data_IF_216621107926
#
_entry.id   IF_216621107926
#
_cell.length_a   1.000
_cell.length_b   1.000
_cell.length_c   1.000
_cell.angle_alpha   90.00
_cell.angle_beta   90.00
_cell.angle_gamma   90.00
#
_symmetry.space_group_name_H-M   'P 1'
#
loop_
_entity.id
_entity.type
_entity.pdbx_description
1 polymer ?
#
# COMPACT_ATOMS: atom_id res chain seq x y z
N UNK A 1 -19.54 -4.62 -6.52
CA UNK A 1 -19.14 -6.01 -5.98
C UNK A 1 -21.10 -5.31 -5.10
N UNK A 2 -20.93 -6.20 -3.90
CA UNK A 2 -22.09 -6.06 -3.04
C UNK A 2 -23.47 -5.39 -3.33
N UNK A 3 -23.85 -5.45 -5.11
CA UNK A 3 -24.90 -6.00 -5.12
C UNK A 3 -25.45 -4.23 -5.88
N UNK A 4 -24.79 -3.29 -5.76
CA UNK A 4 -24.74 -2.28 -6.38
C UNK A 4 -23.73 -1.17 -7.14
N UNK A 5 -23.71 -0.71 -7.76
CA UNK A 5 -22.70 0.07 -8.84
C UNK A 5 -22.27 1.79 -8.22
N UNK A 6 -23.59 1.72 -7.03
CA UNK A 6 -23.48 3.41 -6.72
C UNK A 6 -22.36 2.44 -5.10
N UNK A 7 -21.49 3.25 -4.95
CA UNK A 7 -20.37 3.21 -3.73
C UNK A 7 -20.80 2.72 -2.68
N UNK A 8 -21.79 4.33 -2.37
CA UNK A 8 -22.22 4.22 -1.16
C UNK A 8 -23.28 3.66 -0.68
N UNK A 9 -24.51 3.17 -1.44
CA UNK A 9 -24.97 2.08 -1.36
C UNK A 9 -24.31 0.41 -1.31
N UNK A 10 -23.60 0.08 -1.99
CA UNK A 10 -22.61 -0.77 -1.74
C UNK A 10 -21.64 -1.17 -0.42
N UNK A 11 -21.37 0.27 0.46
CA UNK A 11 -20.69 0.47 1.45
C UNK A 11 -22.20 0.37 2.04
N UNK A 12 -23.30 0.45 2.53
CA UNK A 12 -24.28 0.25 3.76
C UNK A 12 -24.03 -1.17 3.52
N UNK A 13 -24.38 -1.79 2.60
CA UNK A 13 -24.54 -3.59 2.57
C UNK A 13 -23.29 -4.11 2.99
N UNK A 14 -21.87 -3.50 3.00
CA UNK A 14 -20.82 -4.31 3.59
C UNK A 14 -21.06 -4.07 4.92
N UNK A 15 -21.21 -2.66 5.23
CA UNK A 15 -21.20 -2.49 7.05
C UNK A 15 -22.55 -2.66 7.38
N UNK A 16 -23.89 -3.25 7.02
CA UNK A 16 -24.71 -4.15 7.77
C UNK A 16 -24.03 -5.65 7.33
N UNK A 17 -23.62 -6.32 6.98
CA UNK A 17 -23.16 -7.47 6.92
C UNK A 17 -21.76 -7.85 8.27
N UNK A 18 -20.74 -6.87 8.31
CA UNK A 18 -19.82 -6.92 9.40
C UNK A 18 -21.07 -6.48 10.66
N UNK A 19 -22.29 -5.99 10.78
CA UNK A 19 -22.99 -5.45 11.92
C UNK A 19 -23.75 -6.73 12.70
N UNK A 20 -24.23 -7.44 11.47
CA UNK A 20 -24.40 -8.60 12.04
C UNK A 20 -23.71 -9.75 12.32
N UNK A 21 -22.59 -9.28 12.20
CA UNK A 21 -21.50 -10.55 12.79
C UNK A 21 -20.46 -9.73 12.97
N UNK A 22 -19.97 -9.10 14.08
CA UNK A 22 -19.11 -8.02 14.33
C UNK A 22 -17.80 -9.07 15.78
N UNK A 23 -18.29 -10.07 15.97
CA UNK A 23 -17.43 -11.19 16.62
C UNK A 23 -16.78 -11.99 16.12
N UNK A 24 -17.34 -12.07 14.46
CA UNK A 24 -16.99 -12.65 13.56
C UNK A 24 -16.13 -12.37 12.66
N UNK A 25 -15.94 -11.10 12.64
CA UNK A 25 -14.90 -10.20 11.75
C UNK A 25 -14.22 -9.43 12.14
N UNK A 26 -12.65 -9.48 12.31
CA UNK A 26 -11.69 -9.02 12.91
C UNK A 26 -11.65 -7.88 12.48
N UNK A 27 -11.55 -7.16 11.09
CA UNK A 27 -11.66 -5.90 10.36
C UNK A 27 -12.21 -6.29 8.64
N UNK A 28 -12.07 -4.97 8.32
CA UNK A 28 -12.58 -5.23 6.56
C UNK A 28 -11.45 -3.98 6.26
N UNK A 29 -10.74 -4.77 4.77
CA UNK A 29 -9.91 -4.53 3.91
C UNK A 29 -10.67 -3.61 2.55
N UNK A 30 -10.47 -1.99 2.78
CA UNK A 30 -10.95 -1.40 1.78
C UNK A 30 -9.73 -1.16 0.36
N UNK A 31 -10.43 -1.49 -1.05
CA UNK A 31 -9.32 -1.02 -2.16
C UNK A 31 -9.91 -0.28 -3.23
N UNK A 32 -10.72 0.85 -3.01
CA UNK A 32 -11.12 2.08 -3.93
C UNK A 32 -10.30 2.61 -3.97
N UNK A 33 -8.90 2.74 -3.24
CA UNK A 33 -8.06 4.12 -3.50
C UNK A 33 -8.98 5.55 -3.70
N UNK A 34 -9.36 5.33 -2.81
CA UNK A 34 -10.44 6.73 -2.07
C UNK A 34 -10.19 6.55 -0.87
N UNK A 35 -9.60 7.61 -0.18
CA UNK A 35 -9.34 8.07 1.17
C UNK A 35 -10.66 8.25 2.02
N UNK A 36 -11.20 8.99 1.37
CA UNK A 36 -12.63 10.12 1.64
C UNK A 36 -13.68 8.86 1.64
N UNK A 37 -13.95 7.82 0.91
CA UNK A 37 -14.83 6.51 1.36
C UNK A 37 -14.03 6.12 2.34
N UNK A 38 -12.47 5.18 2.47
CA UNK A 38 -12.25 4.85 3.51
C UNK A 38 -12.84 5.46 5.07
N UNK A 39 -11.61 6.95 5.08
CA UNK A 39 -12.68 7.48 6.23
C UNK A 39 -13.86 7.59 6.89
N UNK A 40 -14.86 7.84 5.57
CA UNK A 40 -16.48 7.46 6.05
C UNK A 40 -16.56 6.46 6.51
N UNK A 41 -16.35 5.14 5.64
CA UNK A 41 -16.25 3.58 6.07
C UNK A 41 -15.93 3.51 7.66
N UNK A 42 -14.95 3.55 8.14
CA UNK A 42 -13.96 3.57 9.02
C UNK A 42 -14.50 4.50 10.51
N UNK A 43 -15.22 4.96 10.20
CA UNK A 43 -16.19 6.06 11.33
C UNK A 43 -17.37 5.23 11.54
N UNK A 44 -17.88 4.25 10.54
CA UNK A 44 -19.08 2.93 10.70
C UNK A 44 -19.03 2.04 10.99
N UNK A 45 -17.89 1.56 11.29
CA UNK A 45 -17.48 0.32 11.57
C UNK A 45 -17.71 0.22 13.31
N UNK A 46 -18.68 -1.08 13.69
CA UNK A 46 -19.21 -1.32 15.20
C UNK A 46 -17.51 -1.19 16.01
N UNK A 47 -17.95 -0.19 17.40
CA UNK A 47 -17.64 -0.03 18.26
C UNK A 47 -17.26 -1.20 18.99
N UNK A 48 -17.76 -2.24 18.89
CA UNK A 48 -17.66 -3.51 19.54
C UNK A 48 -17.09 -4.59 18.90
N UNK A 49 -16.76 -5.85 19.51
CA UNK A 49 -16.55 -7.15 18.48
C UNK A 49 -15.36 -7.25 18.00
N UNK A 50 -14.97 -7.35 16.83
CA UNK A 50 -13.72 -7.87 16.45
C UNK A 50 -13.10 -8.90 17.21
N UNK A 51 -11.71 -9.75 16.89
CA UNK A 51 -11.46 -10.63 17.00
C UNK A 51 -11.11 -10.66 18.74
N UNK A 52 -10.75 -9.40 18.64
CA UNK A 52 -10.32 -8.80 20.76
C UNK A 52 -11.75 -7.65 21.42
N UNK A 53 -12.62 -7.75 20.60
CA UNK A 53 -13.79 -7.20 21.84
C UNK A 53 -13.47 -6.08 21.52
N UNK A 54 -12.35 -5.13 20.78
CA UNK A 54 -12.63 -3.54 20.45
C UNK A 54 -13.27 -3.11 20.15
N UNK A 55 -14.12 -4.16 18.50
CA UNK A 55 -14.30 -4.12 17.86
C UNK A 55 -13.54 -3.72 16.60
N UNK A 56 -14.54 -3.57 15.41
CA UNK A 56 -13.60 -4.02 13.81
C UNK A 56 -12.89 -3.09 13.79
N UNK A 57 -11.73 -3.63 12.73
CA UNK A 57 -10.59 -2.69 12.70
C UNK A 57 -11.15 -1.88 10.65
N UNK A 58 -10.68 -0.97 10.75
CA UNK A 58 -10.45 -0.97 9.00
C UNK A 58 -8.64 -1.31 8.66
N UNK A 59 -8.72 -1.78 7.56
CA UNK A 59 -7.63 -2.52 6.88
C UNK A 59 -7.08 -1.03 6.07
N UNK A 60 -6.80 -0.16 6.12
CA UNK A 60 -6.19 0.68 4.64
C UNK A 60 -5.78 -0.63 3.74
N UNK A 61 -6.32 -0.13 2.70
CA UNK A 61 -6.09 -1.00 0.81
C UNK A 61 -5.51 0.13 0.05
N UNK A 62 -5.62 1.04 0.49
CA UNK A 62 -5.46 2.09 -0.32
C UNK A 62 -3.76 2.66 -0.45
N UNK A 63 -3.45 2.00 -1.15
CA UNK A 63 -1.71 2.65 -1.66
C UNK A 63 -1.18 3.92 -2.22
N UNK A 64 -2.65 4.82 -2.21
CA UNK A 64 -2.12 6.32 -2.62
C UNK A 64 -1.72 7.13 -1.56
N UNK A 65 -2.48 6.51 -0.42
CA UNK A 65 -2.99 7.39 0.55
C UNK A 65 -2.54 7.10 2.14
N UNK A 66 -1.49 5.85 2.21
CA UNK A 66 -2.23 5.24 3.72
C UNK A 66 -0.91 5.66 4.89
N UNK A 67 0.28 6.41 4.32
CA UNK A 67 0.48 6.89 5.43
C UNK A 67 -0.48 7.75 6.19
N UNK A 68 -0.91 8.67 5.50
CA UNK A 68 -2.22 9.46 6.05
C UNK A 68 -3.10 8.66 6.61
N UNK A 69 -3.62 7.98 6.19
CA UNK A 69 -4.74 6.68 7.05
C UNK A 69 -4.54 6.21 8.07
N UNK A 70 -3.02 5.55 7.91
CA UNK A 70 -2.41 4.86 9.34
C UNK A 70 -2.07 5.55 10.02
N UNK A 71 -1.94 6.93 9.82
CA UNK A 71 -1.52 8.06 11.19
C UNK A 71 -2.79 8.30 11.55
N UNK A 72 -4.03 8.60 10.93
CA UNK A 72 -4.98 8.63 11.54
C UNK A 72 -5.90 9.91 11.70
N UNK A 73 -7.03 10.51 11.90
CA UNK A 73 -7.27 11.95 12.39
C UNK A 73 -7.54 11.57 13.81
N UNK A 74 -7.19 10.80 14.47
CA UNK A 74 -8.09 10.77 15.45
C UNK A 74 -10.13 11.25 16.12
N UNK A 75 -10.01 10.94 14.57
CA UNK A 75 -12.22 11.53 15.25
C UNK A 75 -12.45 10.21 14.69
N UNK A 76 -13.26 10.33 15.37
CA UNK A 76 -14.53 8.90 15.85
C UNK A 76 -15.00 8.58 17.14
N UNK A 77 -15.60 7.96 17.63
CA UNK A 77 -15.95 7.07 19.17
C UNK A 77 -15.02 6.82 19.74
N UNK A 78 -14.26 5.80 18.75
CA UNK A 78 -13.06 4.56 19.01
C UNK A 78 -12.07 5.00 19.07
N UNK A 79 -10.51 4.74 19.23
CA UNK A 79 -9.27 4.76 18.39
C UNK A 79 -9.38 4.23 17.76
N UNK A 80 -10.09 2.79 16.93
CA UNK A 80 -10.08 2.42 15.98
C UNK A 80 -10.97 2.83 14.93
N UNK A 81 -11.49 4.07 14.92
CA UNK A 81 -12.41 5.01 13.94
C UNK A 81 -11.54 6.19 13.60
N UNK A 82 -10.60 6.51 14.42
CA UNK A 82 -9.47 7.49 14.23
C UNK A 82 -8.46 7.01 13.07
N UNK A 83 -8.07 5.67 13.03
CA UNK A 83 -6.99 5.33 12.11
C UNK A 83 -7.23 4.11 11.99
N UNK A 84 -6.83 3.99 10.59
CA UNK A 84 -6.69 2.46 9.99
C UNK A 84 -5.46 1.43 10.28
N UNK A 85 -5.82 0.40 10.41
CA UNK A 85 -4.83 -0.67 10.33
C UNK A 85 -4.23 -0.85 9.00
N UNK A 86 -2.87 -1.38 8.41
CA UNK A 86 -2.90 -1.34 7.04
C UNK A 86 -2.62 -2.77 6.56
N UNK A 87 -3.11 -2.95 5.49
CA UNK A 87 -3.31 -4.35 4.90
C UNK A 87 -2.37 -4.00 3.25
N UNK A 88 -1.90 -3.40 2.68
CA UNK A 88 -1.09 -3.05 1.99
C UNK A 88 -0.52 -3.83 0.32
N UNK A 89 -0.47 -3.69 -0.85
CA UNK A 89 0.14 -4.48 -1.09
C UNK A 89 1.77 -3.42 -1.74
N UNK A 90 1.62 -2.14 -1.37
CA UNK A 90 3.25 -1.41 -1.39
C UNK A 90 4.00 -2.04 -0.06
N UNK A 91 3.78 -2.31 1.34
CA UNK A 91 4.62 -2.71 1.95
C UNK A 91 5.47 -3.91 1.72
N UNK A 92 5.74 -4.96 0.53
CA UNK A 92 6.01 -5.52 -0.08
C UNK A 92 7.25 -5.04 -0.36
N UNK A 93 6.97 -3.65 -1.17
CA UNK A 93 8.21 -3.02 -1.77
C UNK A 93 9.08 -2.21 -1.11
N UNK A 94 8.45 -2.06 0.45
CA UNK A 94 8.94 -1.16 1.47
C UNK A 94 8.55 -1.56 2.90
N UNK A 95 9.11 -2.41 2.57
CA UNK A 95 8.75 -3.03 3.96
C UNK A 95 9.70 -2.47 5.05
N UNK A 96 11.30 -2.65 4.95
CA UNK A 96 12.44 -1.91 5.88
C UNK A 96 11.58 -0.39 6.55
N UNK A 97 11.34 0.35 5.53
CA UNK A 97 10.31 1.50 5.72
C UNK A 97 9.57 1.78 6.09
N UNK A 98 8.37 0.53 6.17
CA UNK A 98 7.16 0.39 6.50
C UNK A 98 7.44 0.02 8.24
N UNK A 99 8.64 -1.12 8.22
CA UNK A 99 8.26 -1.38 9.42
C UNK A 99 9.11 -0.71 10.82
N UNK A 100 10.16 -0.09 10.10
CA UNK A 100 10.96 1.41 10.57
C UNK A 100 9.78 2.69 11.34
N UNK A 101 8.86 2.69 10.72
CA UNK A 101 7.74 4.24 10.43
C UNK A 101 6.78 3.32 11.38
N UNK A 102 6.28 1.91 11.44
CA UNK A 102 4.84 1.85 12.07
C UNK A 102 5.80 1.31 13.78
N UNK A 103 7.38 1.69 13.90
CA UNK A 103 8.02 1.36 15.10
C UNK A 103 8.05 2.52 15.67
N UNK A 104 8.33 4.13 14.98
CA UNK A 104 8.31 4.78 15.57
C UNK A 104 7.09 5.62 15.60
N UNK A 105 5.99 5.07 14.99
CA UNK A 105 4.75 5.71 15.13
C UNK A 105 4.21 4.68 16.06
N UNK A 106 4.62 3.72 16.89
CA UNK A 106 4.28 3.10 18.00
C UNK A 106 4.84 3.86 19.06
N UNK A 107 6.27 4.16 18.82
CA UNK A 107 6.78 5.03 19.87
C UNK A 107 6.35 6.44 20.35
N UNK A 108 4.88 6.70 19.55
CA UNK A 108 4.51 8.20 19.85
C UNK A 108 5.10 9.27 18.78
N UNK A 109 6.27 8.90 18.13
CA UNK A 109 7.32 9.64 16.85
C UNK A 109 6.20 9.46 15.79
N UNK A 110 5.28 10.39 15.78
CA UNK A 110 4.39 10.91 14.30
C UNK A 110 5.50 11.38 13.25
N UNK A 111 6.52 12.64 13.83
CA UNK A 111 7.27 12.82 13.00
C UNK A 111 8.17 12.29 12.19
N UNK A 112 8.93 11.24 12.68
CA UNK A 112 9.79 10.29 11.79
C UNK A 112 8.78 9.07 11.45
N UNK A 113 7.94 8.95 11.60
CA UNK A 113 6.68 8.09 10.75
C UNK A 113 6.88 8.41 9.64
N UNK A 114 6.39 10.42 9.37
CA UNK A 114 6.09 10.83 8.40
C UNK A 114 7.71 10.99 7.24
N UNK A 115 8.59 11.04 8.22
CA UNK A 115 9.56 11.65 7.71
C UNK A 115 10.71 10.11 6.78
N UNK A 116 9.93 9.00 7.33
CA UNK A 116 10.23 7.48 6.94
C UNK A 116 9.16 7.55 5.41
N UNK A 117 7.92 7.62 5.69
CA UNK A 117 6.78 6.83 4.85
C UNK A 117 6.84 8.26 3.73
N UNK A 118 7.11 9.58 3.86
CA UNK A 118 6.34 10.70 2.78
C UNK A 118 7.83 10.34 1.69
N UNK A 119 8.52 10.06 1.38
CA UNK A 119 9.57 9.84 0.83
C UNK A 119 9.05 8.72 -0.52
N UNK A 120 7.90 7.62 0.54
CA UNK A 120 8.23 6.39 -0.50
C UNK A 120 6.38 6.87 -1.46
N UNK A 121 5.76 7.69 -0.66
CA UNK A 121 4.73 7.92 -1.47
C UNK A 121 4.51 8.12 -2.78
N UNK A 122 5.33 9.06 -3.13
CA UNK A 122 5.60 9.04 -4.92
C UNK A 122 6.09 8.11 -5.41
N UNK A 123 6.60 6.89 -5.24
CA UNK A 123 7.53 5.27 -5.53
C UNK A 123 6.02 4.80 -5.55
N UNK A 124 4.77 4.56 -4.40
CA UNK A 124 3.82 4.02 -4.39
C UNK A 124 2.76 4.48 -4.98
N UNK A 125 2.76 5.54 -5.32
CA UNK A 125 1.56 6.31 -6.46
C UNK A 125 1.82 5.26 -7.94
N UNK A 126 3.06 6.03 -8.40
CA UNK A 126 3.91 5.50 -9.67
C UNK A 126 3.82 4.25 -10.05
N UNK A 127 3.08 2.99 -8.97
CA UNK A 127 3.56 1.87 -8.88
C UNK A 127 2.29 1.45 -9.27
N UNK A 128 1.18 2.29 -8.47
CA UNK A 128 -0.01 2.02 -8.77
C UNK A 128 -0.67 2.27 -9.56
N UNK A 129 0.17 3.35 -10.24
CA UNK A 129 0.06 4.18 -11.37
C UNK A 129 -1.44 3.58 -12.65
N UNK A 130 -2.10 3.97 -13.19
CA UNK A 130 -3.32 3.93 -14.14
C UNK A 130 -2.49 2.90 -15.31
N UNK A 131 -2.81 1.68 -15.89
CA UNK A 131 -3.51 0.80 -15.63
C UNK A 131 -3.31 0.10 -13.92
N UNK A 132 -3.96 0.42 -12.97
CA UNK A 132 -3.62 -0.05 -11.69
C UNK A 132 -3.22 -1.63 -11.69
N UNK A 133 -4.10 -2.39 -11.98
CA UNK A 133 -4.32 -4.18 -12.04
C UNK A 133 -2.80 -4.35 -12.49
N UNK A 134 -1.51 -3.34 -12.92
CA UNK A 134 -0.12 -4.05 -12.93
C UNK A 134 0.49 -3.49 -12.07
N UNK A 135 0.02 -3.30 -10.92
CA UNK A 135 1.31 -2.41 -9.91
C UNK A 135 2.16 -3.57 -9.53
N UNK A 136 2.00 -4.86 -9.60
CA UNK A 136 2.31 -6.40 -8.89
C UNK A 136 3.70 -5.68 -9.96
N UNK A 137 3.60 -5.64 -11.03
CA UNK A 137 4.94 -5.39 -12.18
C UNK A 137 6.33 -4.56 -11.09
N UNK A 138 5.41 -3.34 -10.68
CA UNK A 138 6.40 -2.75 -10.19
C UNK A 138 7.05 -3.23 -8.59
N UNK A 139 5.77 -3.99 -8.17
CA UNK A 139 6.51 -4.52 -6.92
C UNK A 139 7.35 -5.96 -6.90
N UNK A 140 7.53 -6.86 -8.24
CA UNK A 140 8.30 -7.98 -8.59
C UNK A 140 9.76 -6.16 -8.84
N UNK A 141 9.51 -5.50 -9.55
CA UNK A 141 10.88 -5.28 -9.84
C UNK A 141 11.00 -4.52 -8.90
N UNK A 142 10.86 -4.34 -7.79
CA UNK A 142 11.46 -3.87 -6.76
C UNK A 142 12.23 -4.38 -6.11
N UNK A 143 11.53 -6.36 -5.50
CA UNK A 143 12.42 -7.52 -5.56
C UNK A 143 13.60 -7.59 -5.75
N UNK A 144 13.25 -7.50 -7.42
CA UNK A 144 14.58 -8.03 -8.47
C UNK A 144 15.72 -6.70 -8.19
N UNK A 145 15.17 -5.41 -7.97
CA UNK A 145 16.10 -4.04 -7.77
C UNK A 145 17.00 -4.87 -6.55
N UNK A 146 16.56 -5.64 -5.21
CA UNK A 146 16.98 -5.38 -4.41
C UNK A 146 17.14 -6.80 -3.78
N UNK A 147 17.24 -7.60 -5.11
CA UNK A 147 18.16 -8.64 -4.69
C UNK A 147 17.15 -10.29 -4.33
N UNK A 148 15.78 -10.14 -3.91
CA UNK A 148 15.16 -10.94 -3.38
C UNK A 148 14.91 -12.09 -4.19
N UNK A 149 14.93 -11.77 -5.58
CA UNK A 149 15.44 -12.74 -6.66
C UNK A 149 16.32 -12.35 -7.53
N UNK A 150 16.36 -14.03 -8.33
CA UNK A 150 17.70 -13.72 -9.33
C UNK A 150 17.49 -13.01 -10.63
N UNK A 151 16.09 -13.31 -10.99
CA UNK A 151 15.39 -12.75 -12.49
C UNK A 151 14.09 -11.86 -12.60
N UNK A 152 14.04 -10.97 -13.44
CA UNK A 152 12.81 -10.22 -13.71
C UNK A 152 11.72 -11.05 -14.52
N UNK A 153 11.37 -12.03 -14.30
CA UNK A 153 10.29 -13.06 -15.01
C UNK A 153 8.81 -13.05 -13.68
N UNK A 154 7.90 -13.06 -14.36
CA UNK A 154 6.62 -13.12 -13.77
C UNK A 154 5.27 -14.35 -14.13
N UNK A 155 4.83 -14.31 -13.12
CA UNK A 155 3.75 -15.18 -13.92
C UNK A 155 2.48 -14.66 -14.70
N UNK A 156 2.39 -15.09 -15.70
CA UNK A 156 1.67 -14.69 -16.65
C UNK A 156 2.15 -13.87 -18.08
N UNK A 157 3.40 -13.62 -17.77
CA UNK A 157 4.59 -13.20 -18.56
C UNK A 157 4.42 -11.49 -17.72
N UNK A 158 3.98 -11.09 -17.08
CA UNK A 158 3.69 -9.75 -16.60
C UNK A 158 4.79 -8.79 -16.37
N UNK A 159 5.75 -9.56 -16.68
CA UNK A 159 7.06 -8.76 -16.35
C UNK A 159 6.81 -7.07 -17.73
N UNK A 160 6.06 -7.61 -18.63
CA UNK A 160 6.09 -6.79 -19.67
C UNK A 160 4.95 -5.52 -19.96
N UNK A 161 4.55 -6.23 -18.38
CA UNK A 161 3.24 -4.98 -18.71
C UNK A 161 2.91 -3.59 -18.54
N UNK A 162 4.22 -2.95 -18.29
CA UNK A 162 4.75 -1.59 -18.29
C UNK A 162 6.42 -1.87 -18.82
N UNK A 163 5.95 0.11 -19.14
CA UNK A 163 7.25 0.47 -20.21
C UNK A 163 8.65 0.67 -19.50
N UNK A 164 9.66 0.33 -20.30
CA UNK A 164 10.93 1.04 -20.16
C UNK A 164 10.90 2.50 -19.14
N UNK A 165 10.16 3.30 -19.63
CA UNK A 165 10.28 4.57 -19.13
C UNK A 165 9.53 4.92 -17.31
N UNK A 166 8.45 3.63 -17.16
CA UNK A 166 7.70 3.56 -16.10
C UNK A 166 8.80 2.87 -15.21
N UNK A 167 9.35 2.08 -15.39
CA UNK A 167 11.04 1.08 -14.80
C UNK A 167 12.11 2.62 -14.45
N UNK A 168 12.17 3.26 -15.33
CA UNK A 168 13.59 4.16 -15.02
C UNK A 168 13.06 5.35 -14.35
N UNK A 169 11.65 5.72 -14.45
CA UNK A 169 11.30 6.56 -12.83
C UNK A 169 10.76 5.82 -11.57
N UNK A 170 10.69 4.38 -11.83
CA UNK A 170 10.04 3.70 -10.62
C UNK A 170 11.87 3.65 -9.85
N UNK A 171 12.95 3.07 -10.65
CA UNK A 171 14.29 3.22 -10.39
C UNK A 171 14.68 4.51 -9.51
N UNK A 172 14.28 5.89 -9.80
CA UNK A 172 14.14 7.34 -9.70
C UNK A 172 13.53 7.36 -7.81
N UNK A 173 12.54 6.74 -8.07
CA UNK A 173 11.61 7.08 -6.87
C UNK A 173 12.17 6.43 -6.18
N UNK A 174 12.83 4.89 -6.41
CA UNK A 174 13.30 4.35 -5.19
C UNK A 174 14.27 4.63 -4.65
N UNK A 175 14.97 5.14 -5.72
CA UNK A 175 16.88 5.75 -5.22
C UNK A 175 16.28 7.19 -4.35
N UNK A 176 15.09 7.73 -4.44
CA UNK A 176 15.22 9.16 -3.86
C UNK A 176 14.18 8.80 -2.37
N UNK A 177 13.76 7.64 -2.28
CA UNK A 177 12.94 6.90 -1.26
C UNK A 177 14.11 6.50 0.02
N UNK A 178 15.37 6.53 -0.70
CA UNK A 178 16.10 5.42 0.09
C UNK A 178 16.01 3.69 0.37
N UNK A 179 14.76 3.38 -0.94
CA UNK A 179 14.58 2.15 -1.08
C UNK A 179 15.35 0.80 -1.58
N UNK A 180 16.33 1.44 -2.14
CA UNK A 180 17.61 0.42 -2.57
C UNK A 180 18.39 -0.01 -1.82
N UNK A 181 18.37 -1.42 -1.53
CA UNK A 181 19.29 -2.06 -0.05
C UNK A 181 20.58 -2.05 -0.69
N UNK A 182 20.88 -2.18 -2.09
CA UNK A 182 22.28 -2.79 -2.74
C UNK A 182 22.07 -2.09 -3.99
N UNK A 183 22.45 -0.51 -3.87
CA UNK A 183 22.34 0.28 -4.76
C UNK A 183 23.06 -0.24 -6.20
N UNK A 184 24.74 -0.76 -6.10
CA UNK A 184 25.40 -1.13 -7.24
C UNK A 184 24.77 -2.25 -7.82
N UNK A 185 24.40 -2.89 -7.12
CA UNK A 185 22.98 -4.30 -7.40
C UNK A 185 21.90 -3.80 -8.54
N UNK A 186 21.29 -2.72 -8.06
CA UNK A 186 20.48 -2.13 -8.56
C UNK A 186 20.40 -1.40 -9.65
N UNK A 187 21.72 -0.67 -9.94
CA UNK A 187 22.04 -0.37 -10.48
C UNK A 187 22.50 -1.31 -12.24
N UNK A 188 22.95 -2.36 -11.58
CA UNK A 188 23.92 -3.16 -12.50
C UNK A 188 22.12 -3.90 -13.68
N UNK A 189 21.29 -4.19 -12.39
CA UNK A 189 20.13 -4.59 -12.71
C UNK A 189 19.26 -3.86 -14.10
N UNK A 190 19.41 -2.12 -13.71
CA UNK A 190 18.81 -1.58 -14.14
C UNK A 190 19.66 -1.27 -15.48
N UNK A 191 21.07 -1.49 -15.34
CA UNK A 191 22.06 -1.53 -16.97
C UNK A 191 21.14 -2.33 -17.88
N UNK A 192 21.49 -3.52 -17.17
CA UNK A 192 20.91 -4.55 -18.29
C UNK A 192 19.38 -4.56 -18.74
N UNK A 193 18.55 -3.79 -17.80
CA UNK A 193 17.26 -4.08 -18.71
C UNK A 193 17.37 -2.86 -19.74
N UNK A 194 18.08 -2.08 -19.14
CA UNK A 194 18.59 -0.79 -20.42
C UNK A 194 18.80 -1.19 -21.74
N UNK A 195 19.66 -2.12 -21.69
CA UNK A 195 20.56 -2.82 -22.99
C UNK A 195 20.09 -4.18 -23.17
N UNK A 196 19.48 -4.58 -22.56
CA UNK A 196 18.29 -5.41 -23.19
C UNK A 196 17.03 -4.79 -23.87
N UNK A 197 16.76 -3.65 -24.32
CA UNK A 197 16.31 -2.33 -24.79
C UNK A 197 16.84 -1.77 -25.77
N UNK A 198 17.69 -2.07 -26.00
CA UNK A 198 18.60 -1.14 -27.20
C UNK A 198 19.30 0.19 -26.56
N UNK A 199 19.16 0.63 -25.34
CA UNK A 199 19.67 1.60 -24.72
C UNK A 199 20.95 1.71 -23.87
N UNK A 200 22.55 1.79 -24.33
CA UNK A 200 23.79 1.90 -23.60
C UNK A 200 23.78 3.27 -23.16
N UNK A 201 24.43 2.90 -22.32
CA UNK A 201 25.16 3.98 -21.51
C UNK A 201 26.05 4.99 -22.01
#
# INVERSE_FOLDING_TARGET
YWGSRNVDAAMDTALAVIAAHPDKVDGIKISLLDKDKEVAMRRRLPATGGTDGQGVRMYTGDDFNYAELIAGDGAGSTPRQGQSDALLGIFDAIAPAASAALAALAAGDTARFHAILGPTVPLSRHIFAAPTRFYKTGVVFMAWLNGHQSHFTMVGGQQSTRSLVHFAELFRLADQADLLEQPELAVQRMGHLLALHGVSA
#
